data_IF_284732343009
#
_entry.id   IF_284732343009
#
_cell.length_a   1.000
_cell.length_b   1.000
_cell.length_c   1.000
_cell.angle_alpha   90.00
_cell.angle_beta   90.00
_cell.angle_gamma   90.00
#
_symmetry.space_group_name_H-M   'P 1'
#
loop_
_entity.id
_entity.type
_entity.pdbx_description
1 polymer ?
#
# COMPACT_ATOMS: atom_id res chain seq x y z
N UNK A 1 36.67 -5.78 95.33
CA UNK A 1 37.43 -4.68 95.77
C UNK A 1 37.98 -4.86 93.69
N UNK A 2 36.69 -3.95 93.15
CA UNK A 2 36.65 -3.14 92.46
C UNK A 2 37.73 -2.21 90.86
N UNK A 3 37.05 -2.42 90.37
CA UNK A 3 36.98 -1.11 89.47
C UNK A 3 38.12 -0.28 88.76
N UNK A 4 38.67 0.04 87.72
CA UNK A 4 37.71 0.73 86.51
C UNK A 4 38.80 0.88 85.56
N UNK A 5 38.45 1.01 83.77
CA UNK A 5 37.82 2.00 82.91
C UNK A 5 38.35 1.50 81.56
N UNK A 6 36.77 1.68 80.71
CA UNK A 6 36.56 2.20 79.75
C UNK A 6 37.60 1.25 78.04
N UNK A 7 36.82 1.00 77.19
CA UNK A 7 36.39 1.75 76.11
C UNK A 7 35.45 0.23 74.86
N UNK A 8 34.24 0.65 75.05
CA UNK A 8 33.86 -0.27 73.80
C UNK A 8 33.14 0.92 72.60
N UNK A 9 33.90 0.54 71.42
CA UNK A 9 33.43 0.91 69.78
C UNK A 9 32.68 -0.51 69.00
N UNK A 10 31.42 -1.01 69.40
CA UNK A 10 30.50 -1.13 68.55
C UNK A 10 29.80 -0.10 67.25
N UNK A 11 30.03 -0.20 66.50
CA UNK A 11 29.40 0.09 65.13
C UNK A 11 28.09 -0.74 64.41
N UNK A 12 27.17 -0.24 65.12
CA UNK A 12 25.88 -1.35 64.37
C UNK A 12 25.55 -0.10 62.95
N UNK A 13 25.18 -0.99 62.59
CA UNK A 13 24.73 -0.51 61.11
C UNK A 13 23.46 -0.86 61.19
N UNK A 14 22.90 0.75 61.50
CA UNK A 14 20.93 0.80 61.97
C UNK A 14 21.00 0.73 59.95
N UNK A 15 20.12 -0.67 59.33
CA UNK A 15 19.37 -0.66 58.53
C UNK A 15 17.94 0.33 58.43
N UNK A 16 18.20 1.53 57.85
CA UNK A 16 16.27 1.96 57.55
C UNK A 16 15.33 0.92 57.37
N UNK A 17 14.60 1.27 57.77
CA UNK A 17 13.13 0.52 57.38
C UNK A 17 12.73 0.93 56.34
N UNK A 18 11.99 0.22 55.60
CA UNK A 18 11.63 0.03 53.85
C UNK A 18 10.94 1.67 54.18
N UNK A 19 9.86 1.90 54.53
CA UNK A 19 9.12 3.05 54.81
C UNK A 19 9.99 4.57 55.20
N UNK A 20 11.74 4.76 55.61
CA UNK A 20 12.26 5.59 55.72
C UNK A 20 13.03 5.94 54.74
N UNK A 21 13.53 4.86 54.02
CA UNK A 21 14.11 4.41 53.06
C UNK A 21 12.73 5.07 51.54
N UNK A 22 11.77 5.34 51.53
CA UNK A 22 10.87 5.87 50.44
C UNK A 22 10.57 7.21 50.51
N UNK A 23 10.48 7.10 52.21
CA UNK A 23 9.98 8.83 52.34
C UNK A 23 11.30 9.61 52.16
N UNK A 24 13.22 8.80 52.25
CA UNK A 24 13.83 9.37 51.59
C UNK A 24 14.09 9.82 50.23
N UNK A 25 13.65 9.02 49.52
CA UNK A 25 13.44 8.99 48.15
C UNK A 25 12.36 9.87 47.42
N UNK A 26 11.43 9.62 47.94
CA UNK A 26 10.30 10.81 47.82
C UNK A 26 10.54 12.11 47.89
N UNK A 27 11.46 12.45 48.93
CA UNK A 27 11.77 13.76 49.24
C UNK A 27 12.87 14.08 48.52
N UNK A 28 13.77 13.61 48.20
CA UNK A 28 14.91 13.88 47.15
C UNK A 28 14.01 14.29 45.63
N UNK A 29 13.02 13.14 45.40
CA UNK A 29 12.53 13.29 43.90
C UNK A 29 11.71 14.45 43.94
N UNK A 30 10.99 15.12 44.98
CA UNK A 30 10.03 16.31 44.86
C UNK A 30 11.11 17.40 45.12
N UNK A 31 12.46 17.40 45.77
CA UNK A 31 13.16 18.83 46.00
C UNK A 31 13.78 19.01 44.61
N UNK A 32 14.07 18.03 44.04
CA UNK A 32 14.70 17.93 42.73
C UNK A 32 13.91 18.59 41.81
N UNK A 33 12.50 17.76 41.68
CA UNK A 33 11.42 18.64 40.47
C UNK A 33 10.84 19.99 41.07
N UNK A 34 10.91 20.28 42.77
CA UNK A 34 10.63 21.97 43.53
C UNK A 34 12.06 22.89 42.83
N UNK A 35 13.19 22.36 42.62
CA UNK A 35 14.26 22.81 42.23
C UNK A 35 14.73 23.19 40.76
N UNK A 36 13.78 22.70 39.60
CA UNK A 36 13.71 23.21 38.63
C UNK A 36 12.51 24.04 38.27
N UNK A 37 13.62 25.16 37.61
CA UNK A 37 12.80 26.58 37.29
C UNK A 37 11.55 25.84 36.55
N UNK A 38 10.69 26.71 36.38
CA UNK A 38 9.05 26.27 35.90
C UNK A 38 9.16 26.14 34.02
N UNK A 39 10.33 26.83 33.65
CA UNK A 39 10.59 27.18 31.80
C UNK A 39 11.89 25.73 31.84
N UNK A 40 12.35 25.03 33.03
CA UNK A 40 13.07 23.52 32.83
C UNK A 40 11.96 22.32 33.08
N UNK A 41 11.10 22.60 33.69
CA UNK A 41 10.09 21.47 33.94
C UNK A 41 8.93 21.81 33.02
N UNK A 42 9.01 23.09 32.24
CA UNK A 42 8.04 22.92 30.83
C UNK A 42 8.91 22.77 29.82
N UNK A 43 10.02 22.70 29.78
CA UNK A 43 11.19 22.30 28.44
C UNK A 43 10.94 20.51 28.74
N UNK A 44 11.18 20.06 30.05
CA UNK A 44 11.03 18.56 30.07
C UNK A 44 9.84 17.89 30.01
N UNK A 45 8.68 18.46 30.58
CA UNK A 45 7.66 17.92 30.37
C UNK A 45 7.18 18.09 28.75
N UNK A 46 7.61 18.97 27.84
CA UNK A 46 7.47 19.57 26.91
C UNK A 46 8.53 18.19 25.77
N UNK A 47 9.54 18.34 26.32
CA UNK A 47 10.49 16.85 25.24
C UNK A 47 9.74 15.80 25.75
N UNK A 48 9.38 15.65 26.86
CA UNK A 48 8.61 14.39 27.38
C UNK A 48 7.44 14.04 26.62
N UNK A 49 6.60 15.07 26.49
CA UNK A 49 5.31 14.96 25.75
C UNK A 49 5.98 14.81 23.76
N UNK A 50 6.22 15.20 23.29
CA UNK A 50 7.32 15.43 22.73
C UNK A 50 7.88 13.95 22.10
N UNK A 51 8.58 13.44 23.00
CA UNK A 51 9.09 11.97 23.08
C UNK A 51 7.88 11.17 23.23
N UNK A 52 7.18 11.28 24.01
CA UNK A 52 6.06 10.48 24.19
C UNK A 52 4.88 10.60 22.71
N UNK A 53 4.79 11.86 22.16
CA UNK A 53 4.21 11.69 20.60
C UNK A 53 4.81 10.72 19.41
N UNK A 54 6.34 11.21 19.90
CA UNK A 54 7.10 10.73 18.40
C UNK A 54 7.07 8.87 18.74
N UNK A 55 7.22 8.55 20.03
CA UNK A 55 7.06 7.30 20.81
C UNK A 55 5.51 6.79 20.39
N UNK A 56 4.85 6.91 20.48
CA UNK A 56 3.33 6.81 20.07
C UNK A 56 3.31 6.56 18.71
N UNK A 57 3.68 7.92 17.75
CA UNK A 57 4.02 7.81 16.43
C UNK A 57 4.74 6.92 15.53
N UNK A 58 5.77 6.51 16.15
CA UNK A 58 6.23 5.13 15.70
C UNK A 58 5.92 3.85 16.16
N UNK A 59 5.41 3.80 17.32
CA UNK A 59 4.73 2.30 17.69
C UNK A 59 3.41 2.29 16.60
N UNK A 60 2.63 3.07 16.20
CA UNK A 60 1.28 3.26 15.19
C UNK A 60 2.37 3.12 14.36
N UNK A 61 3.27 3.53 13.40
CA UNK A 61 3.97 3.26 12.10
C UNK A 61 4.48 1.87 12.03
N UNK A 62 5.32 1.36 13.20
CA UNK A 62 5.44 -0.09 12.52
C UNK A 62 4.76 -1.11 13.44
N UNK A 63 3.10 -0.67 13.66
CA UNK A 63 1.98 -1.56 14.45
C UNK A 63 2.17 -2.71 13.17
N UNK A 64 1.69 -3.70 13.87
CA UNK A 64 2.27 -5.10 13.02
C UNK A 64 3.45 -5.66 12.70
N UNK A 65 4.52 -5.17 13.18
CA UNK A 65 5.87 -5.76 13.25
C UNK A 65 5.97 -6.21 14.17
N UNK A 66 5.75 -5.92 15.94
CA UNK A 66 5.82 -6.64 16.76
C UNK A 66 4.81 -6.81 17.32
N UNK A 67 4.71 -7.77 18.25
CA UNK A 67 3.71 -8.17 19.22
C UNK A 67 3.77 -8.13 20.86
N UNK A 68 4.44 -8.26 21.03
CA UNK A 68 5.29 -7.34 22.83
C UNK A 68 5.52 -6.12 22.59
N UNK A 69 5.69 -5.34 23.59
CA UNK A 69 5.99 -3.92 23.50
C UNK A 69 7.67 -3.46 23.80
N UNK A 70 8.06 -4.86 24.19
CA UNK A 70 9.61 -4.95 23.96
C UNK A 70 10.52 -4.91 22.71
N UNK A 71 9.91 -6.08 21.99
CA UNK A 71 10.18 -5.77 20.66
C UNK A 71 9.94 -4.93 19.67
N UNK A 72 9.41 -3.98 20.19
CA UNK A 72 9.49 -2.26 19.33
C UNK A 72 10.86 -1.66 19.83
N UNK A 73 11.55 -1.80 20.84
CA UNK A 73 12.74 -1.43 21.01
C UNK A 73 13.48 -1.98 19.77
N UNK A 74 13.97 -3.21 19.80
CA UNK A 74 14.59 -3.70 18.73
C UNK A 74 13.82 -3.33 17.16
N UNK A 75 13.15 -3.36 17.05
CA UNK A 75 12.45 -2.52 15.90
C UNK A 75 13.20 -1.55 15.32
N UNK A 76 12.76 -0.34 16.40
CA UNK A 76 13.56 1.04 16.58
C UNK A 76 14.87 1.01 16.41
N UNK A 77 15.61 0.14 17.31
CA UNK A 77 16.65 0.22 16.76
C UNK A 77 17.15 0.06 15.25
N UNK A 78 17.03 -0.90 15.12
CA UNK A 78 16.84 -1.63 13.54
C UNK A 78 16.35 -0.43 12.41
N UNK A 79 15.51 0.05 12.69
CA UNK A 79 15.27 1.33 11.97
C UNK A 79 16.00 2.30 12.00
N UNK A 80 16.39 2.83 12.89
CA UNK A 80 17.43 3.90 13.43
C UNK A 80 18.91 3.73 12.67
N UNK A 81 19.16 2.47 12.56
CA UNK A 81 20.52 2.02 11.92
C UNK A 81 20.27 2.28 10.25
N UNK A 82 19.15 1.51 9.55
CA UNK A 82 19.27 1.63 8.53
C UNK A 82 18.93 2.98 8.41
N UNK A 83 18.19 4.09 8.52
CA UNK A 83 18.06 5.31 8.26
C UNK A 83 19.20 6.28 8.33
N UNK A 84 20.15 5.65 8.97
CA UNK A 84 21.43 6.29 9.49
C UNK A 84 22.43 5.71 7.94
N UNK A 85 22.54 4.27 8.05
CA UNK A 85 23.45 3.73 6.91
C UNK A 85 22.62 4.30 5.71
N UNK A 86 21.66 4.70 5.02
CA UNK A 86 20.73 5.47 3.97
C UNK A 86 21.68 6.61 4.63
N UNK A 87 21.79 7.52 4.94
CA UNK A 87 21.59 8.71 4.89
C UNK A 87 23.44 8.83 4.65
N UNK A 88 24.12 8.22 5.37
CA UNK A 88 25.92 8.23 5.34
C UNK A 88 26.27 7.69 4.10
N UNK A 89 25.42 6.62 3.52
CA UNK A 89 25.82 6.11 2.27
C UNK A 89 25.48 7.27 1.30
N UNK A 90 24.54 7.73 1.42
CA UNK A 90 24.13 9.25 0.17
C UNK A 90 25.19 10.52 0.61
N UNK A 91 25.72 10.62 1.84
CA UNK A 91 26.42 11.48 1.93
C UNK A 91 27.97 11.20 1.17
N UNK A 92 28.20 10.06 1.04
CA UNK A 92 29.40 9.24 0.73
C UNK A 92 29.66 9.29 -0.88
N UNK A 93 28.60 9.33 -1.37
CA UNK A 93 28.12 9.43 -3.02
C UNK A 93 28.19 11.19 -3.28
N UNK A 94 28.63 11.90 -2.31
CA UNK A 94 28.40 13.29 -2.43
C UNK A 94 27.09 14.16 -2.70
N UNK A 95 26.30 13.24 -1.48
CA UNK A 95 24.90 13.68 -1.60
C UNK A 95 24.21 13.92 -2.71
N UNK A 96 24.49 12.60 -3.35
CA UNK A 96 24.09 12.27 -4.89
C UNK A 96 22.83 10.87 -4.56
N UNK A 97 21.82 11.02 -5.46
CA UNK A 97 20.48 9.71 -5.21
C UNK A 97 21.77 8.49 -5.25
N UNK A 98 21.19 7.32 -5.17
CA UNK A 98 21.88 6.02 -5.55
C UNK A 98 20.96 5.78 -7.36
N UNK A 99 20.13 6.33 -7.72
CA UNK A 99 19.61 6.46 -8.87
C UNK A 99 19.15 8.07 -9.37
N UNK A 100 19.16 7.98 -10.77
CA UNK A 100 19.03 9.52 -11.04
C UNK A 100 16.98 9.83 -10.69
N UNK A 101 16.78 8.90 -10.78
CA UNK A 101 15.17 9.29 -10.53
C UNK A 101 14.57 8.76 -9.05
N UNK A 102 15.98 8.46 -8.00
CA UNK A 102 15.37 8.75 -6.55
C UNK A 102 15.41 10.15 -5.68
N UNK A 103 15.54 10.40 -4.79
CA UNK A 103 15.22 11.34 -3.60
C UNK A 103 16.27 10.49 -2.47
N UNK A 104 16.79 11.57 -1.36
CA UNK A 104 16.99 10.83 -0.37
C UNK A 104 16.12 10.82 0.79
N UNK A 105 14.81 11.56 0.30
CA UNK A 105 13.71 10.98 1.10
C UNK A 105 13.14 9.69 0.81
N UNK A 106 13.02 9.15 -0.51
CA UNK A 106 12.73 7.95 -1.31
C UNK A 106 13.71 7.22 -0.80
N UNK A 107 15.19 7.09 -0.44
CA UNK A 107 16.28 6.10 -0.46
C UNK A 107 16.01 5.66 1.43
N UNK A 108 15.57 6.70 2.30
CA UNK A 108 15.46 6.66 3.67
C UNK A 108 14.04 5.60 3.44
N UNK A 109 12.83 6.29 2.90
CA UNK A 109 11.42 5.64 2.69
C UNK A 109 11.48 3.98 2.71
N UNK A 110 12.47 3.74 1.35
CA UNK A 110 12.54 2.37 1.16
C UNK A 110 13.23 1.66 1.39
N UNK A 111 14.31 2.57 2.28
CA UNK A 111 15.37 1.47 3.10
C UNK A 111 14.41 0.68 4.58
N UNK A 112 13.59 2.14 5.03
CA UNK A 112 12.92 1.32 6.39
C UNK A 112 11.65 0.56 5.86
N UNK A 113 11.05 0.88 4.42
CA UNK A 113 9.91 -0.35 4.12
C UNK A 113 10.57 -1.73 4.26
N UNK A 114 11.92 -1.75 3.38
CA UNK A 114 12.24 -2.87 3.19
C UNK A 114 12.81 -3.85 4.54
N UNK A 115 13.42 -2.86 5.59
CA UNK A 115 13.77 -3.01 6.47
C UNK A 115 13.22 -4.13 7.07
N UNK A 116 11.60 -3.52 7.32
CA UNK A 116 10.28 -4.19 7.95
C UNK A 116 10.06 -5.20 7.25
N UNK A 117 9.98 -5.20 5.66
CA UNK A 117 9.51 -6.63 5.01
C UNK A 117 10.84 -7.86 5.31
N UNK A 118 11.56 -7.31 5.29
CA UNK A 118 12.99 -8.75 5.61
C UNK A 118 12.54 -9.31 7.40
N UNK A 119 12.40 -8.19 8.10
CA UNK A 119 12.44 -8.79 9.32
C UNK A 119 10.91 -9.04 10.01
N UNK A 120 10.24 -8.91 9.62
CA UNK A 120 8.84 -9.16 9.96
C UNK A 120 8.09 -9.26 9.15
N UNK A 121 7.97 -9.22 7.48
CA UNK A 121 7.33 -9.66 6.73
C UNK A 121 6.44 -11.04 6.58
N UNK A 122 6.96 -11.60 7.47
CA UNK A 122 6.25 -13.35 7.83
C UNK A 122 5.23 -12.98 8.75
N UNK A 123 5.17 -11.86 9.30
CA UNK A 123 3.83 -11.83 10.46
C UNK A 123 2.76 -11.20 9.53
N UNK A 124 2.35 -10.74 8.61
CA UNK A 124 1.77 -10.11 7.08
C UNK A 124 0.45 -11.14 7.20
N UNK A 125 0.84 -12.86 7.48
CA UNK A 125 0.03 -13.89 7.34
C UNK A 125 -0.54 -14.53 8.40
N UNK A 126 0.27 -13.52 9.86
CA UNK A 126 -0.30 -14.00 11.55
C UNK A 126 -1.95 -13.36 10.92
N UNK A 127 -3.09 -13.52 11.73
CA UNK A 127 -4.32 -12.76 11.74
C UNK A 127 -4.48 -11.42 12.44
N UNK A 128 -3.95 -11.47 14.02
CA UNK A 128 -3.71 -10.33 14.67
C UNK A 128 -2.58 -9.35 13.84
N UNK A 129 -1.65 -9.67 13.41
CA UNK A 129 -0.63 -8.21 12.74
C UNK A 129 -1.11 -7.69 11.37
N UNK A 130 -2.07 -9.00 10.31
CA UNK A 130 -2.37 -8.43 9.15
C UNK A 130 -3.86 -7.54 9.82
N UNK A 131 -4.34 -7.75 10.44
CA UNK A 131 -5.56 -6.59 10.98
C UNK A 131 -5.22 -5.42 11.12
N UNK A 132 -4.23 -5.14 11.97
CA UNK A 132 -3.18 -4.28 12.35
C UNK A 132 -2.91 -3.39 11.06
N UNK A 133 -2.59 -4.26 10.38
CA UNK A 133 -1.87 -3.37 8.94
C UNK A 133 -3.03 -3.14 8.41
N UNK A 134 -4.16 -3.80 8.42
CA UNK A 134 -5.26 -3.46 7.40
C UNK A 134 -5.81 -1.61 7.78
N UNK A 135 -6.19 -2.38 9.19
CA UNK A 135 -6.66 -0.78 10.25
C UNK A 135 -5.27 0.24 10.14
N UNK A 136 -4.07 0.30 10.19
CA UNK A 136 -3.26 1.05 10.33
C UNK A 136 -3.09 1.94 8.98
N UNK A 137 -3.07 1.10 8.01
CA UNK A 137 -3.05 1.43 6.02
C UNK A 137 -4.46 2.51 5.75
N UNK A 138 -5.71 1.75 6.84
CA UNK A 138 -6.89 2.91 6.65
C UNK A 138 -6.98 3.86 7.13
N UNK A 139 -6.35 4.26 8.31
CA UNK A 139 -6.22 5.16 9.27
C UNK A 139 -5.11 6.16 8.62
N UNK A 140 -4.09 5.75 7.90
CA UNK A 140 -3.36 6.41 7.44
C UNK A 140 -4.05 7.01 6.06
N UNK A 141 -4.61 6.26 5.06
CA UNK A 141 -4.72 6.85 3.96
C UNK A 141 -6.21 7.31 4.07
N UNK A 142 -6.77 7.47 4.56
CA UNK A 142 -7.90 8.56 5.40
C UNK A 142 -7.78 9.47 5.54
N UNK A 143 -6.19 9.84 6.22
CA UNK A 143 -5.47 11.08 6.44
C UNK A 143 -5.07 11.86 5.66
N UNK A 144 -3.99 11.05 4.84
CA UNK A 144 -3.40 11.84 3.41
C UNK A 144 -4.45 11.83 2.20
N UNK A 145 -5.15 10.54 2.26
CA UNK A 145 -6.53 10.57 1.34
C UNK A 145 -7.29 12.48 1.39
N UNK A 146 -7.51 12.87 2.94
CA UNK A 146 -8.27 13.55 2.72
C UNK A 146 -7.74 15.30 2.16
N UNK A 147 -6.34 14.99 2.91
CA UNK A 147 -5.16 16.65 2.16
C UNK A 147 -5.51 16.28 0.97
N UNK A 148 -4.93 15.49 0.10
CA UNK A 148 -5.47 15.37 -0.96
C UNK A 148 -6.30 15.44 -1.81
N UNK A 149 -7.59 15.02 -0.95
CA UNK A 149 -9.24 15.13 -1.45
C UNK A 149 -9.17 16.77 -1.78
N UNK A 150 -8.98 17.27 -0.80
CA UNK A 150 -8.95 18.96 -0.76
C UNK A 150 -8.16 19.55 -1.64
N UNK A 151 -7.03 18.62 -2.66
CA UNK A 151 -5.72 19.73 -3.50
C UNK A 151 -6.67 19.66 -4.72
N UNK A 152 -7.76 17.77 -4.65
CA UNK A 152 -8.00 17.98 -6.35
C UNK A 152 -9.20 17.89 -6.49
N UNK A 153 -10.04 18.56 -5.50
CA UNK A 153 -11.50 18.95 -5.80
C UNK A 153 -12.46 17.69 -5.77
N UNK A 154 -12.18 16.34 -4.83
CA UNK A 154 -12.74 15.35 -4.85
C UNK A 154 -13.07 15.15 -3.52
N UNK A 155 -13.93 14.12 -2.96
CA UNK A 155 -14.59 13.89 -2.27
C UNK A 155 -14.59 11.93 -1.81
N UNK A 156 -14.72 11.71 -0.88
CA UNK A 156 -14.53 10.26 -0.13
C UNK A 156 -16.06 10.04 0.10
N UNK A 157 -16.70 8.67 -0.07
CA UNK A 157 -17.79 7.86 0.00
C UNK A 157 -17.79 6.78 0.44
N UNK A 158 -17.71 6.66 1.28
CA UNK A 158 -17.49 4.91 1.45
C UNK A 158 -19.27 4.17 1.74
N UNK A 159 -18.69 3.33 1.38
CA UNK A 159 -20.86 2.33 1.46
C UNK A 159 -20.16 1.28 1.61
N UNK A 160 -21.07 0.21 2.01
CA UNK A 160 -21.01 -1.39 2.23
C UNK A 160 -22.08 -2.29 1.25
N UNK A 161 -21.26 -3.15 0.68
CA UNK A 161 -21.81 -4.07 -0.19
C UNK A 161 -20.69 -5.24 0.10
N UNK A 162 -21.61 -6.60 0.28
CA UNK A 162 -20.92 -7.98 0.16
C UNK A 162 -20.30 -8.10 1.63
N UNK A 163 -20.63 -7.30 2.60
CA UNK A 163 -20.39 -7.20 3.67
C UNK A 163 -18.79 -6.47 4.28
N UNK A 164 -18.45 -5.99 2.91
CA UNK A 164 -16.78 -4.75 3.03
C UNK A 164 -17.29 -3.44 2.84
N UNK A 165 -16.50 -3.10 3.46
CA UNK A 165 -16.50 -1.16 3.28
C UNK A 165 -15.35 -1.18 1.71
N UNK A 166 -16.21 -0.26 0.70
CA UNK A 166 -15.73 0.22 -0.43
C UNK A 166 -15.83 1.91 -0.31
N UNK A 167 -14.65 2.18 -1.25
CA UNK A 167 -14.74 3.31 -1.26
C UNK A 167 -14.97 4.42 -2.49
N UNK A 168 -15.70 5.31 -2.68
CA UNK A 168 -15.90 5.89 -3.74
C UNK A 168 -14.94 7.30 -3.63
N UNK A 169 -14.21 7.14 -4.47
CA UNK A 169 -13.65 8.83 -5.34
C UNK A 169 -14.32 9.47 -5.75
N UNK A 170 -14.42 10.52 -5.71
CA UNK A 170 -15.60 11.27 -6.72
C UNK A 170 -14.91 12.23 -6.64
N UNK A 171 -15.07 13.45 -8.33
CA UNK A 171 -15.36 14.80 -8.31
C UNK A 171 -16.10 15.59 -7.13
N UNK A 172 -15.86 16.65 -6.33
CA UNK A 172 -16.88 17.37 -5.90
C UNK A 172 -18.14 17.86 -6.71
N UNK A 173 -17.92 18.37 -7.80
CA UNK A 173 -18.49 18.85 -8.98
C UNK A 173 -18.76 18.15 -10.25
N UNK A 174 -20.00 17.55 -10.79
CA UNK A 174 -20.15 16.91 -12.30
C UNK A 174 -22.14 16.88 -12.10
N UNK A 175 -21.74 17.54 -13.80
CA UNK A 175 -23.42 17.41 -14.49
C UNK A 175 -24.24 16.36 -14.39
N UNK A 176 -25.32 16.16 -13.89
CA UNK A 176 -26.31 14.63 -13.70
C UNK A 176 -25.96 14.41 -15.46
N UNK A 177 -25.82 14.98 -16.76
CA UNK A 177 -25.97 14.42 -17.65
C UNK A 177 -24.57 13.89 -18.34
N UNK A 178 -23.57 14.42 -17.98
CA UNK A 178 -22.53 13.94 -17.96
C UNK A 178 -22.26 12.51 -17.85
N UNK A 179 -21.21 11.88 -19.14
CA UNK A 179 -20.90 10.43 -19.27
C UNK A 179 -19.71 10.13 -17.52
N UNK A 180 -20.28 8.96 -17.54
CA UNK A 180 -18.75 8.61 -15.86
C UNK A 180 -17.75 7.47 -16.96
N UNK A 181 -16.66 7.56 -16.76
CA UNK A 181 -15.55 6.75 -16.64
C UNK A 181 -15.47 6.48 -15.29
N UNK A 182 -15.53 5.34 -14.80
CA UNK A 182 -15.72 4.51 -13.77
C UNK A 182 -14.02 3.70 -13.97
N UNK A 183 -13.18 4.00 -12.72
CA UNK A 183 -12.02 2.80 -12.39
C UNK A 183 -12.81 2.26 -11.33
N UNK A 184 -12.35 0.72 -11.69
CA UNK A 184 -12.83 0.07 -10.35
C UNK A 184 -11.19 -1.12 -10.11
N UNK A 185 -10.78 0.19 -8.78
CA UNK A 185 -9.35 -0.48 -8.55
C UNK A 185 -9.74 -1.01 -7.45
N UNK A 186 -8.62 -2.51 -7.41
CA UNK A 186 -8.87 -3.43 -6.56
C UNK A 186 -7.22 -3.79 -5.97
N UNK A 187 -6.93 -3.27 -4.90
CA UNK A 187 -5.78 -2.97 -4.26
C UNK A 187 -4.43 -3.98 -3.75
N UNK A 188 -3.56 -4.02 -3.74
CA UNK A 188 -2.51 -4.78 -3.78
C UNK A 188 -2.31 -4.98 -1.93
N UNK A 189 -1.31 -5.40 -1.64
CA UNK A 189 -0.95 -6.12 -0.30
C UNK A 189 -0.96 -7.50 0.20
N UNK A 190 -0.06 -8.32 -1.42
CA UNK A 190 0.13 -9.73 -0.99
C UNK A 190 -1.38 -10.87 -0.52
N UNK A 191 -2.50 -10.15 -0.83
CA UNK A 191 -3.77 -10.94 -1.03
C UNK A 191 -3.53 -10.91 1.03
N UNK A 192 -3.21 -10.33 1.34
CA UNK A 192 -2.79 -10.55 2.88
C UNK A 192 -3.41 -9.15 4.07
N UNK A 193 -2.74 -7.99 3.36
CA UNK A 193 -2.63 -6.56 4.36
C UNK A 193 -3.31 -5.18 3.28
N UNK A 194 -2.67 -4.32 3.54
CA UNK A 194 -3.57 -2.90 3.29
C UNK A 194 -4.79 -2.76 3.01
N UNK A 195 -5.36 -1.42 3.00
CA UNK A 195 -6.60 -1.20 2.87
C UNK A 195 -7.01 -0.31 1.69
N UNK A 196 -8.39 -0.29 1.26
CA UNK A 196 -8.73 0.35 -0.41
C UNK A 196 -8.27 2.22 0.22
N UNK A 197 -8.72 2.31 1.39
CA UNK A 197 -7.97 3.86 2.02
C UNK A 197 -6.67 4.20 1.97
N UNK A 198 -5.93 3.46 1.82
CA UNK A 198 -4.49 3.92 1.07
C UNK A 198 -4.41 4.38 -0.13
N UNK A 199 -5.60 4.10 -0.92
CA UNK A 199 -4.83 4.18 -2.18
C UNK A 199 -6.16 5.28 -2.56
N UNK A 200 -6.79 5.95 -1.64
CA UNK A 200 -6.95 7.51 -2.03
C UNK A 200 -6.36 8.24 -2.42
N UNK A 201 -4.69 8.20 -2.50
CA UNK A 201 -4.24 9.05 -3.05
C UNK A 201 -4.06 9.38 -4.36
N UNK A 202 -3.95 7.81 -5.03
CA UNK A 202 -3.76 7.13 -6.01
C UNK A 202 -5.02 7.93 -6.81
N UNK A 203 -5.62 7.33 -6.41
CA UNK A 203 -7.22 7.60 -7.19
C UNK A 203 -7.71 9.36 -7.43
N UNK A 204 -7.01 9.90 -6.38
CA UNK A 204 -7.00 11.59 -7.16
C UNK A 204 -6.02 12.19 -8.06
N UNK A 205 -5.00 11.67 -7.71
CA UNK A 205 -3.65 11.67 -9.27
C UNK A 205 -4.69 11.14 -10.44
N UNK A 206 -5.13 9.82 -10.33
CA UNK A 206 -5.96 9.10 -11.66
C UNK A 206 -6.63 9.90 -12.13
N UNK A 207 -7.56 10.52 -11.57
CA UNK A 207 -8.59 11.21 -11.87
C UNK A 207 -8.62 12.44 -12.16
N UNK A 208 -7.62 12.93 -11.27
CA UNK A 208 -7.34 14.61 -11.94
C UNK A 208 -6.35 14.49 -13.39
N UNK A 209 -5.13 13.31 -13.36
CA UNK A 209 -4.68 13.21 -15.01
C UNK A 209 -5.17 12.67 -15.67
N UNK A 210 -6.18 11.93 -15.57
CA UNK A 210 -7.06 11.18 -17.05
C UNK A 210 -7.76 12.58 -17.21
N UNK A 211 -8.32 12.92 -16.30
CA UNK A 211 -9.38 14.26 -16.32
C UNK A 211 -8.86 15.36 -17.44
N UNK A 212 -7.70 15.65 -17.21
CA UNK A 212 -6.76 16.52 -18.16
C UNK A 212 -6.21 15.73 -19.27
N UNK A 213 -5.94 15.03 -19.20
CA UNK A 213 -5.78 14.11 -20.68
C UNK A 213 -6.92 14.04 -21.93
N UNK A 214 -8.16 13.79 -20.94
CA UNK A 214 -9.27 14.31 -21.61
C UNK A 214 -9.93 15.46 -22.09
N UNK A 215 -8.99 16.21 -21.11
CA UNK A 215 -9.54 17.77 -21.93
C UNK A 215 -8.47 17.81 -22.81
N UNK A 216 -7.56 17.87 -22.71
CA UNK A 216 -6.73 17.76 -24.26
C UNK A 216 -7.05 16.93 -25.36
N UNK A 217 -7.38 16.26 -24.89
CA UNK A 217 -7.72 15.14 -26.27
C UNK A 217 -9.23 15.30 -26.95
N UNK A 218 -9.82 15.86 -26.23
CA UNK A 218 -11.75 15.96 -26.61
C UNK A 218 -11.98 17.31 -26.17
N UNK A 219 -11.44 18.33 -26.16
CA UNK A 219 -11.58 19.29 -26.01
C UNK A 219 -12.68 19.51 -24.67
N UNK A 220 -12.50 19.58 -23.18
CA UNK A 220 -13.46 19.42 -22.06
C UNK A 220 -14.62 20.53 -22.06
N UNK A 221 -15.96 20.31 -22.27
CA UNK A 221 -17.08 20.84 -22.39
C UNK A 221 -18.10 20.26 -20.63
N UNK A 222 -17.05 19.18 -20.40
CA UNK A 222 -17.97 19.09 -18.98
C UNK A 222 -19.22 17.84 -19.06
N UNK A 223 -19.25 17.46 -20.74
CA UNK A 223 -19.72 15.98 -20.87
C UNK A 223 -19.30 14.62 -20.40
N UNK A 224 -17.90 14.47 -19.56
CA UNK A 224 -17.95 13.64 -18.79
C UNK A 224 -17.33 14.01 -17.37
N UNK A 225 -17.33 13.18 -16.56
CA UNK A 225 -16.47 12.90 -15.45
C UNK A 225 -15.23 11.54 -15.24
N UNK A 226 -14.75 11.62 -14.30
CA UNK A 226 -13.76 10.02 -14.15
C UNK A 226 -14.14 10.18 -12.19
N UNK A 227 -14.33 8.97 -12.02
CA UNK A 227 -14.78 8.35 -10.60
C UNK A 227 -13.87 7.63 -10.27
N UNK A 228 -13.53 7.11 -9.37
CA UNK A 228 -12.68 5.67 -8.94
C UNK A 228 -13.14 5.37 -7.67
N UNK A 229 -13.37 3.70 -8.09
CA UNK A 229 -14.26 2.61 -6.93
C UNK A 229 -12.73 1.96 -6.49
N UNK A 230 -12.34 2.37 -5.78
CA UNK A 230 -11.32 1.69 -4.48
C UNK A 230 -12.21 0.13 -3.70
N UNK A 231 -12.30 -0.95 -4.71
CA UNK A 231 -12.60 -1.74 -4.40
C UNK A 231 -12.06 -2.62 -2.63
N UNK A 232 -12.60 -3.08 -1.93
CA UNK A 232 -12.49 -3.82 -0.80
C UNK A 232 -12.74 -5.20 -1.24
N UNK A 233 -11.82 -6.17 -0.89
CA UNK A 233 -11.96 -7.75 -0.90
C UNK A 233 -11.52 -8.54 0.52
N UNK A 234 -11.92 -9.58 1.22
CA UNK A 234 -11.64 -10.47 2.23
C UNK A 234 -9.98 -10.81 1.44
N UNK A 235 -9.51 -11.30 2.47
CA UNK A 235 -7.69 -11.76 2.60
C UNK A 235 -7.43 -12.84 3.20
N UNK A 236 -6.23 -13.33 3.20
CA UNK A 236 -5.52 -14.54 3.71
C UNK A 236 -4.87 -13.81 5.01
N UNK A 237 -4.67 -14.72 6.30
CA UNK A 237 -5.13 -15.83 6.77
C UNK A 237 -6.75 -16.41 6.79
N UNK A 238 -7.71 -15.54 6.83
CA UNK A 238 -9.11 -15.54 6.97
C UNK A 238 -9.68 -15.93 5.99
N UNK A 239 -9.43 -15.87 4.77
CA UNK A 239 -9.98 -16.34 3.34
C UNK A 239 -8.89 -15.96 2.37
N UNK A 240 -8.25 -17.60 1.97
CA UNK A 240 -7.84 -18.07 0.97
C UNK A 240 -8.77 -18.02 -0.17
N UNK A 241 -7.60 -18.17 -1.72
CA UNK A 241 -9.26 -18.40 -3.16
C UNK A 241 -9.77 -19.66 -2.61
N UNK A 242 -10.82 -19.63 -3.24
CA UNK A 242 -11.71 -18.79 -4.21
C UNK A 242 -11.93 -17.45 -3.96
N UNK A 243 -12.10 -17.04 -2.59
CA UNK A 243 -12.66 -15.96 -2.01
C UNK A 243 -12.22 -14.07 -2.70
N UNK A 244 -11.19 -14.43 -2.35
CA UNK A 244 -10.51 -12.72 -2.42
C UNK A 244 -11.16 -12.10 -4.38
N UNK A 245 -10.96 -13.19 -5.50
CA UNK A 245 -11.20 -12.91 -6.70
C UNK A 245 -12.73 -12.64 -6.81
N UNK A 246 -13.62 -14.04 -6.09
CA UNK A 246 -14.90 -13.64 -5.67
C UNK A 246 -15.31 -12.21 -5.42
N UNK A 247 -15.11 -11.59 -4.29
CA UNK A 247 -15.39 -10.28 -4.22
C UNK A 247 -14.64 -9.49 -5.10
N UNK A 248 -13.98 -9.13 -5.94
CA UNK A 248 -13.57 -8.80 -6.73
C UNK A 248 -14.46 -8.87 -8.04
N UNK A 249 -14.75 -9.38 -8.10
CA UNK A 249 -15.70 -9.66 -9.78
C UNK A 249 -16.59 -9.24 -8.83
N UNK A 250 -17.48 -9.69 -7.60
CA UNK A 250 -19.27 -9.27 -6.87
C UNK A 250 -18.98 -7.56 -7.22
N UNK A 251 -18.08 -6.71 -6.90
CA UNK A 251 -17.63 -5.03 -7.08
C UNK A 251 -17.51 -4.95 -8.80
N UNK A 252 -17.68 -5.37 -9.70
CA UNK A 252 -17.62 -5.71 -11.09
C UNK A 252 -18.85 -5.81 -11.68
N UNK A 253 -19.84 -6.64 -10.87
CA UNK A 253 -21.33 -6.85 -11.02
C UNK A 253 -22.04 -6.08 -10.00
N UNK A 254 -21.30 -4.90 -8.86
CA UNK A 254 -21.96 -3.85 -8.49
C UNK A 254 -21.98 -2.73 -9.61
N UNK A 255 -21.07 -2.43 -9.98
CA UNK A 255 -20.86 -1.52 -10.99
C UNK A 255 -22.00 -1.74 -12.53
N UNK A 256 -22.19 -2.90 -12.80
CA UNK A 256 -22.63 -3.21 -13.87
C UNK A 256 -24.50 -3.07 -13.67
N UNK A 257 -24.99 -3.95 -12.21
CA UNK A 257 -26.36 -4.25 -12.26
C UNK A 257 -26.71 -3.10 -11.52
N UNK A 258 -26.48 -3.02 -10.10
CA UNK A 258 -26.20 -1.49 -9.27
C UNK A 258 -26.20 0.04 -9.52
N UNK A 259 -25.11 -0.07 -9.95
CA UNK A 259 -24.83 1.32 -10.72
C UNK A 259 -25.21 1.64 -12.32
N UNK A 260 -25.88 0.34 -12.72
CA UNK A 260 -25.78 0.60 -14.27
C UNK A 260 -25.29 1.43 -15.04
N UNK A 261 -24.36 0.85 -15.11
CA UNK A 261 -22.68 1.33 -15.83
C UNK A 261 -23.02 0.68 -17.59
N UNK A 262 -22.59 0.22 -18.33
CA UNK A 262 -22.19 -0.30 -19.69
C UNK A 262 -20.46 -0.38 -19.25
N UNK A 263 -20.54 -1.78 -19.07
CA UNK A 263 -19.09 -2.10 -19.38
C UNK A 263 -17.72 -1.47 -19.73
N UNK A 264 -18.16 -1.06 -21.01
CA UNK A 264 -17.36 0.12 -22.12
C UNK A 264 -17.00 1.21 -20.86
N UNK A 265 -17.64 1.57 -19.76
CA UNK A 265 -17.62 2.68 -19.28
C UNK A 265 -16.40 2.51 -18.21
N UNK A 266 -16.36 1.29 -17.32
CA UNK A 266 -15.64 0.59 -16.81
C UNK A 266 -14.12 0.08 -17.00
N UNK A 267 -13.37 0.78 -16.21
CA UNK A 267 -11.88 0.27 -16.14
C UNK A 267 -11.25 -0.52 -15.48
N UNK A 268 -10.73 -2.05 -15.15
CA UNK A 268 -10.28 -2.59 -14.34
C UNK A 268 -8.87 -2.48 -13.82
N UNK A 269 -8.55 -1.90 -12.92
CA UNK A 269 -7.55 -1.35 -12.30
C UNK A 269 -6.76 -2.23 -11.50
N UNK A 270 -5.25 -2.61 -10.91
CA UNK A 270 -5.03 -3.09 -9.71
C UNK A 270 -3.76 -3.16 -9.65
N UNK A 271 -2.98 -3.04 -8.48
CA UNK A 271 -1.83 -3.61 -8.21
C UNK A 271 -0.98 -4.30 -7.46
N UNK A 272 0.55 -5.32 -8.27
CA UNK A 272 0.66 -6.29 -7.02
C UNK A 272 -0.19 -7.64 -7.04
N UNK A 273 -0.55 -8.09 -6.13
CA UNK A 273 -1.79 -8.87 -5.73
C UNK A 273 -2.91 -8.23 -6.23
N UNK A 274 -3.26 -6.70 -6.50
CA UNK A 274 -4.28 -6.50 -6.65
C UNK A 274 -4.49 -6.70 -8.36
N UNK A 275 -3.40 -6.60 -9.21
CA UNK A 275 -3.44 -6.88 -10.40
C UNK A 275 -3.54 -8.17 -11.04
N UNK A 276 -3.19 -9.07 -9.75
CA UNK A 276 -3.92 -10.56 -10.22
C UNK A 276 -5.64 -10.34 -10.01
N UNK A 277 -6.02 -9.94 -8.76
CA UNK A 277 -7.57 -9.57 -8.98
C UNK A 277 -7.91 -9.33 -9.98
N UNK A 278 -7.68 -7.62 -10.63
CA UNK A 278 -8.02 -6.82 -11.42
C UNK A 278 -7.80 -8.25 -12.76
N UNK A 279 -6.89 -8.63 -13.14
CA UNK A 279 -7.14 -9.59 -14.79
C UNK A 279 -7.67 -10.55 -14.43
N UNK A 280 -8.07 -11.25 -13.25
CA UNK A 280 -9.14 -12.34 -12.26
C UNK A 280 -10.28 -12.13 -12.61
N UNK A 281 -10.65 -10.43 -12.82
CA UNK A 281 -12.18 -10.33 -12.87
C UNK A 281 -12.43 -9.94 -14.42
N UNK A 282 -11.39 -9.50 -14.95
CA UNK A 282 -11.63 -9.23 -16.83
C UNK A 282 -11.56 -10.72 -17.09
N UNK A 283 -11.13 -11.99 -16.75
CA UNK A 283 -10.99 -13.37 -16.96
C UNK A 283 -12.56 -13.57 -16.53
N UNK A 284 -13.40 -13.31 -15.68
CA UNK A 284 -14.74 -13.97 -14.96
C UNK A 284 -15.78 -12.95 -15.87
N UNK A 285 -14.77 -11.57 -16.01
CA UNK A 285 -16.17 -11.08 -16.99
C UNK A 285 -16.47 -11.17 -18.35
N UNK A 286 -15.08 -11.40 -19.38
CA UNK A 286 -15.17 -12.85 -20.18
C UNK A 286 -16.39 -13.48 -20.38
N UNK A 287 -15.82 -14.69 -19.67
CA UNK A 287 -16.35 -16.18 -19.66
C UNK A 287 -17.61 -16.22 -18.71
N UNK A 288 -18.37 -15.03 -18.05
CA UNK A 288 -19.61 -14.79 -17.63
C UNK A 288 -20.50 -13.76 -18.27
N UNK A 289 -19.84 -12.67 -19.25
CA UNK A 289 -20.71 -11.99 -19.93
C UNK A 289 -21.77 -12.78 -21.01
N UNK A 290 -22.82 -12.42 -20.65
CA UNK A 290 -23.79 -12.55 -21.50
C UNK A 290 -24.15 -11.71 -22.58
N UNK A 291 -23.83 -10.54 -22.58
CA UNK A 291 -23.99 -8.94 -23.73
C UNK A 291 -22.69 -9.14 -24.71
N UNK A 292 -21.24 -10.08 -24.55
CA UNK A 292 -19.98 -10.17 -24.83
C UNK A 292 -19.43 -8.77 -24.66
N UNK A 293 -20.16 -7.69 -23.94
CA UNK A 293 -19.40 -6.25 -24.23
C UNK A 293 -18.35 -6.65 -22.66
N UNK A 294 -17.17 -6.46 -22.84
CA UNK A 294 -15.74 -6.68 -21.76
C UNK A 294 -15.77 -4.89 -21.03
N UNK A 295 -15.40 -4.69 -19.94
CA UNK A 295 -14.43 -4.06 -19.79
C UNK A 295 -14.09 -3.06 -20.65
N UNK A 296 -13.52 -1.70 -20.69
CA UNK A 296 -12.64 -0.64 -21.48
C UNK A 296 -11.73 -1.01 -21.39
N UNK A 297 -10.87 -1.32 -20.55
CA UNK A 297 -9.67 -1.36 -20.63
C UNK A 297 -9.39 -2.25 -19.22
N UNK A 298 -7.92 -2.89 -19.16
CA UNK A 298 -7.05 -3.27 -17.81
C UNK A 298 -6.23 -2.46 -17.40
N UNK A 299 -5.44 -2.19 -16.28
CA UNK A 299 -4.71 -1.72 -16.09
C UNK A 299 -3.85 -2.12 -14.65
N UNK A 300 -3.04 -3.02 -15.38
CA UNK A 300 -2.14 -3.79 -14.12
C UNK A 300 -0.82 -3.10 -13.83
N UNK A 301 -0.29 -2.75 -12.65
CA UNK A 301 0.34 -2.31 -11.88
C UNK A 301 1.81 -2.85 -11.31
N UNK A 302 2.55 -3.51 -11.59
CA UNK A 302 3.78 -4.67 -11.05
C UNK A 302 3.18 -5.73 -10.30
N UNK A 303 2.15 -6.48 -11.92
CA UNK A 303 1.14 -7.27 -11.07
C UNK A 303 2.17 -8.84 -10.85
N UNK A 304 1.42 -9.42 -9.51
CA UNK A 304 1.77 -10.81 -9.66
C UNK A 304 0.61 -11.82 -10.40
N UNK A 305 1.05 -12.55 -11.12
CA UNK A 305 0.30 -13.20 -12.31
C UNK A 305 0.34 -14.50 -12.53
N UNK A 306 1.75 -15.19 -11.64
CA UNK A 306 1.77 -16.50 -11.87
C UNK A 306 2.57 -17.08 -10.76
N UNK A 307 2.13 -18.21 -10.38
CA UNK A 307 2.27 -18.60 -9.04
C UNK A 307 4.42 -19.62 -9.65
N UNK A 308 4.32 -20.28 -10.57
CA UNK A 308 5.30 -20.68 -11.25
C UNK A 308 6.89 -19.91 -11.29
N UNK A 309 6.18 -18.50 -11.58
CA UNK A 309 7.54 -17.74 -12.08
C UNK A 309 7.62 -17.65 -10.60
N UNK A 310 9.82 -17.96 -10.87
CA UNK A 310 10.61 -18.11 -9.58
C UNK A 310 11.06 -16.10 -9.71
N UNK A 311 10.63 -15.58 -8.66
CA UNK A 311 11.37 -14.43 -8.00
C UNK A 311 12.31 -14.63 -7.37
N UNK A 312 13.20 -14.11 -7.59
CA UNK A 312 14.31 -14.21 -6.67
C UNK A 312 14.92 -12.87 -5.74
N UNK A 313 15.21 -12.69 -4.82
CA UNK A 313 15.43 -11.71 -3.81
C UNK A 313 16.82 -10.76 -4.44
N UNK A 314 18.12 -12.12 -5.20
CA UNK A 314 18.99 -11.45 -5.07
C UNK A 314 18.88 -10.82 -6.28
N UNK A 315 18.41 -11.05 -7.70
CA UNK A 315 18.03 -9.82 -8.53
C UNK A 315 16.85 -8.47 -8.66
N UNK A 316 16.56 -8.33 -6.91
CA UNK A 316 15.48 -7.19 -6.46
C UNK A 316 16.32 -6.49 -5.01
N UNK A 317 17.65 -6.08 -5.33
CA UNK A 317 18.21 -5.65 -3.58
C UNK A 317 17.79 -4.58 -3.49
N UNK A 318 16.46 -3.87 -4.21
CA UNK A 318 16.14 -2.39 -3.97
C UNK A 318 15.23 -2.50 -4.31
N UNK A 319 14.28 -3.35 -4.09
CA UNK A 319 12.54 -3.68 -3.96
C UNK A 319 12.20 -3.72 -2.88
N UNK A 320 11.19 -3.17 -2.55
CA UNK A 320 10.41 -3.13 -0.83
C UNK A 320 9.46 -4.49 -0.34
N UNK A 321 9.25 -5.07 -1.71
CA UNK A 321 9.22 -6.53 -1.33
C UNK A 321 9.95 -7.52 -1.16
N UNK A 322 9.92 -8.92 -0.31
CA UNK A 322 11.22 -9.15 0.02
C UNK A 322 10.30 -11.22 -0.68
N UNK A 323 11.27 -11.66 -0.03
CA UNK A 323 10.95 -13.43 -0.47
C UNK A 323 9.84 -13.43 0.58
N UNK A 324 9.43 -12.77 1.56
CA UNK A 324 8.30 -12.54 2.54
C UNK A 324 7.14 -12.73 1.83
N UNK A 325 7.11 -11.94 0.38
CA UNK A 325 5.71 -12.53 -0.30
C UNK A 325 5.58 -13.99 -0.39
N UNK A 326 6.13 -14.36 -0.42
CA UNK A 326 5.73 -15.82 -1.06
C UNK A 326 5.20 -16.80 0.10
N UNK A 327 5.74 -16.11 1.44
CA UNK A 327 4.48 -16.65 2.78
C UNK A 327 3.32 -16.58 2.01
N UNK A 328 2.65 -15.29 1.16
CA UNK A 328 1.39 -14.56 1.38
C UNK A 328 0.72 -14.83 0.26
N UNK A 329 1.39 -15.66 -1.02
CA UNK A 329 1.16 -16.28 -1.86
C UNK A 329 0.78 -17.88 -1.67
N UNK A 330 1.70 -18.56 -0.46
CA UNK A 330 1.32 -19.61 -0.40
C UNK A 330 -0.10 -19.82 0.56
N UNK A 331 -0.45 -18.62 1.52
CA UNK A 331 -1.61 -18.61 2.49
C UNK A 331 -2.77 -18.75 1.01
N UNK A 332 -2.61 -17.27 -0.21
CA UNK A 332 -3.61 -17.77 -0.84
C UNK A 332 -3.99 -18.45 -1.70
N UNK A 333 -2.87 -19.65 -1.98
CA UNK A 333 -3.83 -20.64 -3.01
C UNK A 333 -3.51 -22.05 -1.76
N UNK A 334 -4.41 -22.72 -1.47
CA UNK A 334 -4.50 -23.90 -0.70
C UNK A 334 -3.96 -25.47 -1.52
N UNK A 335 -3.39 -25.30 -2.62
CA UNK A 335 -2.67 -26.42 -3.52
C UNK A 335 -1.98 -25.55 -4.11
N UNK A 336 -1.21 -24.71 -4.04
CA UNK A 336 -0.32 -23.77 -4.76
C UNK A 336 0.70 -24.90 -5.42
N UNK A 337 1.57 -26.36 -5.10
CA UNK A 337 2.23 -26.77 -6.14
C UNK A 337 1.49 -28.02 -6.44
N UNK A 338 -0.11 -27.50 -6.83
CA UNK A 338 -0.78 -28.50 -7.99
C UNK A 338 -1.22 -27.29 -8.95
N UNK A 339 -0.47 -27.39 -10.26
CA UNK A 339 -0.48 -26.24 -11.17
C UNK A 339 -2.13 -26.24 -11.80
N UNK A 340 -2.68 -27.63 -12.04
CA UNK A 340 -3.73 -27.89 -12.34
C UNK A 340 -5.20 -27.46 -11.20
N UNK A 341 -5.13 -27.03 -9.84
CA UNK A 341 -5.68 -26.83 -9.15
C UNK A 341 -5.73 -24.99 -9.08
N UNK A 342 -4.84 -24.43 -9.81
CA UNK A 342 -5.37 -22.99 -9.45
C UNK A 342 -5.84 -22.03 -10.03
N UNK A 343 -6.73 -22.70 -11.18
CA UNK A 343 -7.40 -21.88 -11.94
C UNK A 343 -7.23 -20.14 -12.02
N UNK A 344 -8.10 -19.34 -12.29
CA UNK A 344 -7.89 -18.15 -12.49
C UNK A 344 -7.06 -17.62 -11.02
N UNK A 345 -6.33 -18.04 -10.26
CA UNK A 345 -5.06 -17.43 -9.14
C UNK A 345 -4.11 -17.28 -9.56
N UNK A 346 -4.02 -17.96 -10.49
CA UNK A 346 -2.70 -18.03 -11.61
C UNK A 346 -2.92 -17.45 -13.06
N UNK A 347 -3.43 -16.01 -13.02
CA UNK A 347 -4.27 -15.57 -14.39
C UNK A 347 -3.40 -15.67 -15.72
N UNK A 348 -1.82 -16.05 -15.75
CA UNK A 348 -0.92 -16.19 -16.63
C UNK A 348 -0.77 -17.65 -17.66
N UNK A 349 -1.77 -18.55 -16.80
CA UNK A 349 -1.80 -19.73 -17.29
C UNK A 349 -3.57 -20.37 -17.77
N UNK A 350 -4.47 -18.71 -17.89
CA UNK A 350 -5.56 -18.76 -18.49
C UNK A 350 -5.14 -18.54 -19.97
N UNK A 351 -6.58 -18.68 -20.74
CA UNK A 351 -6.57 -18.53 -21.76
C UNK A 351 -6.64 -16.52 -21.86
N UNK A 352 -5.97 -15.84 -22.12
CA UNK A 352 -5.82 -14.60 -22.46
C UNK A 352 -6.51 -13.60 -23.60
N UNK A 353 -7.19 -14.93 -24.68
CA UNK A 353 -7.72 -14.26 -25.94
C UNK A 353 -8.96 -13.91 -25.35
N UNK A 354 -9.73 -12.90 -26.42
CA UNK A 354 -10.64 -11.86 -26.22
C UNK A 354 -10.66 -10.94 -25.00
N UNK A 355 -9.94 -10.71 -23.83
CA UNK A 355 -9.82 -9.87 -23.27
C UNK A 355 -9.84 -8.57 -23.95
N UNK A 356 -10.02 -7.29 -23.03
CA UNK A 356 -10.05 -5.58 -23.53
C UNK A 356 -8.46 -5.64 -23.69
N UNK A 357 -8.06 -4.19 -24.47
CA UNK A 357 -6.87 -3.33 -24.05
C UNK A 357 -6.50 -3.56 -22.50
N UNK A 358 -5.22 -4.00 -22.58
CA UNK A 358 -4.40 -4.35 -20.88
C UNK A 358 -3.08 -3.37 -21.12
N UNK A 359 -3.07 -2.29 -20.39
CA UNK A 359 -1.83 -1.54 -19.71
C UNK A 359 -1.27 -2.18 -18.34
N UNK A 360 0.26 -2.71 -18.93
CA UNK A 360 1.09 -3.13 -18.19
C UNK A 360 2.05 -2.68 -17.55
N UNK A 361 1.93 -1.89 -16.31
CA UNK A 361 3.30 -1.00 -15.65
C UNK A 361 4.22 -1.48 -15.08
N UNK A 362 5.23 -1.83 -15.49
CA UNK A 362 6.66 -2.56 -15.02
C UNK A 362 7.51 -1.63 -14.58
N UNK A 363 8.06 -2.15 -13.34
CA UNK A 363 9.10 -1.53 -12.41
C UNK A 363 10.48 -2.32 -13.13
N UNK A 364 11.60 -2.05 -13.09
CA UNK A 364 12.89 -2.99 -13.12
C UNK A 364 13.24 -2.96 -11.98
N UNK A 365 13.49 -2.43 -10.55
CA UNK A 365 13.71 -2.98 -9.46
C UNK A 365 12.80 -3.39 -8.90
N UNK A 366 11.67 -4.16 -9.35
CA UNK A 366 10.76 -4.65 -8.98
C UNK A 366 11.01 -6.27 -8.86
N UNK A 367 11.02 -6.96 -7.69
CA UNK A 367 10.58 -8.56 -7.49
C UNK A 367 10.03 -9.02 -8.26
N UNK A 368 8.46 -8.47 -8.42
CA UNK A 368 7.37 -9.10 -9.68
C UNK A 368 7.61 -8.85 -10.68
N UNK A 369 9.25 -8.13 -11.34
CA UNK A 369 9.20 -7.74 -12.43
C UNK A 369 8.67 -9.03 -13.52
N UNK A 370 9.75 -9.88 -13.47
CA UNK A 370 9.22 -11.37 -14.53
C UNK A 370 8.24 -11.43 -14.71
N UNK A 371 6.98 -11.75 -13.69
CA UNK A 371 5.50 -11.52 -13.71
C UNK A 371 5.06 -10.80 -14.80
N UNK A 372 5.24 -9.50 -14.66
CA UNK A 372 4.42 -8.93 -16.14
C UNK A 372 5.56 -8.93 -17.24
N UNK A 373 6.55 -9.47 -17.38
CA UNK A 373 7.38 -10.07 -18.94
C UNK A 373 6.71 -11.10 -18.93
N UNK A 374 6.90 -12.27 -18.08
CA UNK A 374 6.09 -13.39 -18.77
C UNK A 374 4.68 -13.38 -18.65
N UNK A 375 3.72 -12.80 -18.11
CA UNK A 375 2.21 -12.09 -18.71
C UNK A 375 2.19 -11.62 -19.76
N UNK A 376 3.03 -10.69 -20.30
CA UNK A 376 2.93 -9.73 -21.49
C UNK A 376 3.38 -10.91 -22.64
N UNK A 377 4.42 -11.54 -22.73
CA UNK A 377 5.11 -12.75 -23.30
C UNK A 377 3.67 -13.44 -23.69
N UNK A 378 3.08 -14.08 -23.13
CA UNK A 378 1.45 -14.95 -22.84
C UNK A 378 0.58 -14.32 -23.16
N UNK A 379 0.34 -13.10 -22.94
CA UNK A 379 -1.05 -12.19 -24.27
C UNK A 379 -0.22 -12.79 -25.53
N UNK A 380 0.66 -12.34 -26.20
CA UNK A 380 1.11 -12.48 -27.25
C UNK A 380 1.07 -13.75 -27.92
N UNK A 381 2.00 -14.50 -27.14
CA UNK A 381 0.93 -16.29 -27.36
C UNK A 381 0.27 -16.78 -27.42
N UNK A 382 -0.76 -15.76 -27.01
CA UNK A 382 -2.45 -15.99 -26.79
C UNK A 382 -3.03 -15.29 -28.23
N UNK A 383 -2.41 -14.49 -28.85
CA UNK A 383 -2.69 -13.97 -29.98
C UNK A 383 -3.40 -12.59 -29.98
N UNK A 384 -3.13 -12.19 -28.46
CA UNK A 384 -3.50 -10.77 -27.91
C UNK A 384 -2.14 -10.14 -27.70
N UNK A 385 -2.74 -8.80 -28.63
CA UNK A 385 -1.76 -7.42 -29.56
C UNK A 385 -2.18 -6.06 -29.55
N UNK A 386 -3.15 -6.30 -28.24
CA UNK A 386 -3.54 -4.29 -27.99
C UNK A 386 -2.94 -4.24 -26.64
N UNK A 387 -2.34 -5.40 -25.94
CA UNK A 387 -1.86 -4.86 -24.58
C UNK A 387 -0.66 -4.48 -24.85
N UNK A 388 0.25 -3.71 -23.75
CA UNK A 388 1.30 -2.75 -23.63
C UNK A 388 1.58 -2.94 -22.64
N UNK A 389 3.70 -3.55 -22.19
CA UNK A 389 4.11 -3.12 -21.70
C UNK A 389 5.26 -1.90 -21.64
N UNK A 390 4.69 -1.53 -20.29
CA UNK A 390 5.05 -0.26 -19.93
C UNK A 390 6.25 -0.35 -19.09
N UNK A 391 7.86 -0.23 -19.21
CA UNK A 391 8.81 -0.46 -18.53
C UNK A 391 9.61 0.47 -17.60
N UNK A 392 9.50 0.93 -16.33
CA UNK A 392 9.58 1.89 -15.84
C UNK A 392 11.57 1.71 -15.24
N UNK A 393 12.52 2.36 -15.78
CA UNK A 393 13.75 2.36 -14.67
C UNK A 393 14.13 2.52 -13.80
N UNK A 394 15.32 2.02 -12.79
CA UNK A 394 15.28 2.20 -11.38
C UNK A 394 13.97 2.66 -10.67
N UNK A 395 13.25 2.20 -10.91
CA UNK A 395 12.26 2.18 -9.92
C UNK A 395 11.56 0.75 -9.31
N UNK A 396 10.81 0.75 -8.33
CA UNK A 396 10.60 -0.53 -7.54
C UNK A 396 9.26 -0.79 -7.18
N UNK A 397 8.98 -1.91 -6.95
CA UNK A 397 7.36 -1.98 -6.76
C UNK A 397 6.17 -1.11 -6.26
N UNK A 398 5.73 -1.22 -7.26
CA UNK A 398 4.25 -0.33 -7.98
C UNK A 398 4.58 1.60 -7.43
N UNK A 399 5.49 1.83 -7.95
CA UNK A 399 6.19 3.49 -7.94
C UNK A 399 5.50 4.32 -7.92
N UNK A 400 4.21 3.86 -8.69
CA UNK A 400 3.30 5.06 -8.82
C UNK A 400 2.51 5.24 -7.67
N UNK A 401 2.11 4.52 -6.86
CA UNK A 401 1.64 4.76 -5.30
C UNK A 401 2.24 5.48 -4.17
N UNK A 402 3.66 5.69 -4.57
CA UNK A 402 4.89 6.56 -3.98
C UNK A 402 3.80 8.16 -3.83
N UNK A 403 3.90 9.08 -3.03
CA UNK A 403 3.40 10.30 -3.17
C UNK A 403 4.36 10.93 -4.25
N UNK A 404 4.15 12.28 -5.06
CA UNK A 404 4.77 12.99 -5.90
C UNK A 404 6.28 13.41 -5.15
N UNK A 405 6.15 13.92 -4.09
CA UNK A 405 6.93 15.00 -3.11
C UNK A 405 8.04 13.82 -3.14
N UNK A 406 7.83 12.52 -2.52
CA UNK A 406 8.50 11.88 -2.54
C UNK A 406 9.42 11.16 -2.98
N UNK A 407 8.61 10.46 -4.60
CA UNK A 407 9.13 9.77 -5.00
C UNK A 407 8.31 10.66 -6.37
N UNK A 408 9.30 11.59 -7.09
CA UNK A 408 8.77 12.49 -8.07
C UNK A 408 8.79 11.44 -9.82
N UNK A 409 9.37 10.90 -10.09
CA UNK A 409 8.99 9.89 -11.05
C UNK A 409 8.01 9.36 -11.41
N UNK A 410 7.03 9.11 -10.04
CA UNK A 410 5.69 8.49 -9.99
C UNK A 410 4.66 9.14 -11.07
N UNK A 411 4.89 10.68 -11.40
CA UNK A 411 3.99 11.27 -12.25
C UNK A 411 4.35 10.57 -13.93
N UNK A 412 5.46 10.14 -14.43
CA UNK A 412 5.70 9.42 -15.43
C UNK A 412 4.94 8.70 -15.47
N UNK A 413 5.07 7.55 -14.68
CA UNK A 413 3.92 6.27 -14.68
C UNK A 413 2.23 6.48 -14.99
N UNK A 414 2.21 7.57 -13.91
CA UNK A 414 0.63 7.99 -13.68
C UNK A 414 0.01 8.84 -15.31
N UNK A 415 1.14 9.70 -15.56
CA UNK A 415 0.53 10.10 -17.07
C UNK A 415 0.51 9.65 -17.99
N UNK A 416 1.43 8.30 -18.20
CA UNK A 416 1.18 7.38 -19.40
C UNK A 416 0.17 6.43 -19.26
N UNK A 417 -0.41 6.21 -17.87
CA UNK A 417 -1.41 4.94 -17.66
C UNK A 417 -3.10 6.55 -18.06
N UNK A 418 -2.79 7.34 -17.88
CA UNK A 418 -3.87 8.13 -17.86
C UNK A 418 -4.43 8.55 -19.68
N UNK A 419 -2.62 8.79 -20.24
CA UNK A 419 -2.43 8.89 -21.78
C UNK A 419 -3.35 7.65 -22.32
N UNK A 420 -3.12 6.55 -22.06
CA UNK A 420 -3.66 5.34 -22.19
C UNK A 420 -5.20 4.80 -21.91
N UNK A 421 -5.72 5.19 -20.66
CA UNK A 421 -6.81 5.02 -20.84
C UNK A 421 -7.72 6.48 -21.17
N UNK A 422 -7.21 7.53 -21.41
CA UNK A 422 -7.71 8.67 -22.61
C UNK A 422 -8.19 8.23 -23.52
N UNK A 423 -6.98 7.46 -24.72
CA UNK A 423 -7.11 7.06 -25.32
C UNK A 423 -8.07 5.89 -25.86
N UNK A 424 -8.22 4.84 -24.52
CA UNK A 424 -9.44 3.97 -24.97
C UNK A 424 -10.82 4.87 -24.68
N UNK A 425 -10.86 5.54 -23.72
CA UNK A 425 -12.28 6.52 -23.89
C UNK A 425 -12.50 7.36 -24.88
N UNK A 426 -11.45 7.76 -25.57
CA UNK A 426 -12.18 8.08 -26.75
C UNK A 426 -12.11 7.56 -28.06
N UNK A 427 -11.93 6.12 -27.96
CA UNK A 427 -12.45 5.47 -28.83
C UNK A 427 -13.80 5.22 -28.87
N UNK A 428 -14.18 4.90 -27.66
CA UNK A 428 -15.54 4.87 -27.67
C UNK A 428 -16.61 6.00 -28.02
N UNK A 429 -16.33 7.06 -27.55
CA UNK A 429 -17.12 8.33 -28.23
C UNK A 429 -16.87 8.20 -29.58
N UNK A 430 -16.10 8.20 -31.02
CA UNK A 430 -16.07 7.64 -32.20
C UNK A 430 -17.24 6.50 -32.86
N UNK A 431 -17.48 5.54 -32.09
CA UNK A 431 -18.27 4.46 -32.25
C UNK A 431 -19.63 4.69 -32.03
N UNK A 432 -20.61 4.96 -32.65
CA UNK A 432 -21.67 5.14 -32.08
C UNK A 432 -22.31 4.13 -31.72
N UNK A 433 -22.75 3.82 -30.17
CA UNK A 433 -23.64 2.86 -29.86
C UNK A 433 -24.55 2.19 -30.66
N UNK A 434 -24.20 1.14 -31.49
CA UNK A 434 -25.13 -0.06 -32.09
C UNK A 434 -26.57 0.09 -31.04
N UNK A 435 -27.13 0.55 -31.22
CA UNK A 435 -28.72 0.64 -30.66
C UNK A 435 -28.91 -0.55 -30.63
#
# INVERSE_FOLDING_TARGET
MVSIKLLASSKARKMLKPSQALRLVQSRVVTVLLSLSAAKLRHLVLRGALGGSIYAMLAFALGGCYSRPWELIGVLVRMKYVVCRAVMAYIARGCKPRFPEWTLSFEVVQSVMRCAMKSYGHRMILPASAQHVRWQSAWVGTAIGHLSCGKHGTRVEPFYHNGLEHVWVRPKSSSPSSRRLVVLYIHGGGFAVLSPRLYIYLANEFITRVTAKLREELGFDGSFHVEVLLANYRKVPEYAYPIPPQDAYCMYEYLVHVEKLSPRQIIIAGDSAGGCLALTTLLRARDQSSTQLQPLAGLLLCPFADMEVDCNEDRAPHCVITDSCQLAISKYHPRIGEASAWGDASPAHCNLEGLPPVYIQAAELDYLFPHAQSLYAKAKGDGVNDWTLDVHKNVPHVFALYPTPIMPIAHKGLDAIASFTATQFHKTLRVPDAA
#
